data_IF_741277074527
#
_entry.id   IF_741277074527
#
_cell.length_a   1.000
_cell.length_b   1.000
_cell.length_c   1.000
_cell.angle_alpha   90.00
_cell.angle_beta   90.00
_cell.angle_gamma   90.00
#
_symmetry.space_group_name_H-M   'P 1'
#
loop_
_entity.id
_entity.type
_entity.pdbx_description
1 polymer ?
#
# COMPACT_ATOMS: atom_id res chain seq x y z
N UNK A 1 10.59 -11.32 17.24
CA UNK A 1 9.99 -11.43 15.65
C UNK A 1 9.84 -9.50 16.06
N UNK A 2 9.60 -9.26 14.81
CA UNK A 2 9.88 -7.37 14.39
C UNK A 2 7.90 -7.87 13.94
N UNK A 3 7.29 -6.26 14.01
CA UNK A 3 6.00 -6.23 13.87
C UNK A 3 5.61 -6.41 12.27
N UNK A 4 4.49 -6.70 11.87
CA UNK A 4 3.94 -7.21 10.98
C UNK A 4 3.52 -6.03 10.15
N UNK A 5 3.55 -5.63 8.81
CA UNK A 5 3.03 -4.32 8.11
C UNK A 5 1.38 -4.15 8.55
N UNK A 6 1.16 -3.19 8.99
CA UNK A 6 -0.33 -2.75 9.59
C UNK A 6 -0.80 -1.27 9.26
N UNK A 7 -1.59 -1.33 8.86
CA UNK A 7 -2.49 0.17 9.03
C UNK A 7 -2.47 0.98 10.01
N UNK A 8 -2.46 2.01 10.25
CA UNK A 8 -2.45 2.71 11.21
C UNK A 8 -3.80 4.15 10.91
N UNK A 9 -4.86 4.56 11.86
CA UNK A 9 -5.44 5.37 11.47
C UNK A 9 -5.27 6.43 11.48
N UNK A 10 -5.32 7.39 10.98
CA UNK A 10 -4.29 8.73 11.14
C UNK A 10 -5.39 10.34 11.26
N UNK A 11 -6.55 9.35 10.57
CA UNK A 11 -7.59 10.83 10.32
C UNK A 11 -9.17 10.16 10.48
N UNK A 12 -10.39 10.37 10.60
CA UNK A 12 -11.71 9.73 10.73
C UNK A 12 -12.41 11.14 10.73
N UNK A 13 -13.09 11.05 9.26
CA UNK A 13 -13.56 12.62 8.66
C UNK A 13 -15.13 11.85 8.97
N UNK A 14 -16.38 12.88 9.42
CA UNK A 14 -17.29 12.52 9.66
C UNK A 14 -18.26 13.53 8.93
N UNK A 15 -17.81 14.47 7.67
CA UNK A 15 -18.46 15.59 7.27
C UNK A 15 -18.22 15.19 5.92
N UNK A 16 -19.63 14.63 5.08
CA UNK A 16 -19.35 14.64 3.65
C UNK A 16 -18.89 15.96 2.97
N UNK A 17 -18.77 16.84 3.55
CA UNK A 17 -18.34 17.99 2.78
C UNK A 17 -17.03 18.70 2.89
N UNK A 18 -16.28 18.08 3.93
CA UNK A 18 -14.64 18.62 4.59
C UNK A 18 -13.94 17.89 3.27
N UNK A 19 -12.95 18.46 2.69
CA UNK A 19 -11.88 17.51 2.43
C UNK A 19 -10.99 17.00 3.27
N UNK A 20 -11.04 15.30 3.18
CA UNK A 20 -9.90 14.51 3.80
C UNK A 20 -8.56 14.99 3.53
N UNK A 21 -7.60 15.15 4.53
CA UNK A 21 -6.28 15.91 4.71
C UNK A 21 -5.56 15.35 5.61
N UNK A 22 -4.93 15.35 5.67
CA UNK A 22 -3.25 14.59 6.66
C UNK A 22 -2.46 15.81 6.42
N UNK A 23 -1.44 16.17 7.91
CA UNK A 23 -0.52 17.50 7.36
C UNK A 23 0.44 17.11 6.20
N UNK A 24 0.87 15.93 5.77
CA UNK A 24 1.70 15.02 4.89
C UNK A 24 0.97 14.81 3.72
N UNK A 25 -0.49 14.62 3.52
CA UNK A 25 -0.75 14.19 1.92
C UNK A 25 -1.66 15.26 1.54
N UNK A 26 -1.88 15.74 0.09
CA UNK A 26 -2.81 16.08 -0.76
C UNK A 26 -3.86 15.53 -0.11
N UNK A 27 -4.81 17.03 -0.12
CA UNK A 27 -6.66 16.60 0.09
C UNK A 27 -7.22 16.22 -0.84
N UNK A 28 -7.55 15.12 -0.48
CA UNK A 28 -8.76 13.93 -1.43
C UNK A 28 -9.94 14.94 -2.06
N UNK A 29 -10.22 15.15 -2.91
CA UNK A 29 -11.79 16.21 -3.03
C UNK A 29 -12.61 15.95 -2.48
N UNK A 30 -13.70 16.91 -1.98
CA UNK A 30 -14.71 16.85 -1.31
C UNK A 30 -15.61 15.51 -2.13
N UNK A 31 -16.75 15.00 -1.36
CA UNK A 31 -17.48 14.12 -2.03
C UNK A 31 -18.40 14.88 -3.25
N UNK A 32 -18.98 16.09 -3.22
CA UNK A 32 -19.27 16.99 -3.79
C UNK A 32 -18.75 16.89 -4.87
N UNK A 33 -17.39 17.33 -5.14
CA UNK A 33 -16.37 17.65 -6.34
C UNK A 33 -16.02 16.34 -7.08
N UNK A 34 -16.64 15.46 -6.60
CA UNK A 34 -16.33 13.82 -7.31
C UNK A 34 -17.47 14.00 -8.30
N UNK A 35 -16.96 13.13 -9.59
CA UNK A 35 -17.98 12.72 -10.46
C UNK A 35 -18.64 11.71 -9.94
N UNK A 36 -20.56 11.94 -10.06
CA UNK A 36 -21.79 11.20 -9.78
C UNK A 36 -21.23 9.75 -10.58
N UNK A 37 -21.02 8.56 -9.89
CA UNK A 37 -20.71 7.19 -10.40
C UNK A 37 -21.17 7.18 -11.85
N UNK A 38 -22.77 7.30 -11.34
CA UNK A 38 -24.11 6.99 -12.14
C UNK A 38 -24.10 7.47 -13.73
N UNK A 39 -23.54 8.56 -14.13
CA UNK A 39 -23.18 9.69 -14.65
C UNK A 39 -22.15 9.27 -15.59
N UNK A 40 -20.69 9.35 -14.52
CA UNK A 40 -19.65 8.87 -15.06
C UNK A 40 -19.66 8.24 -16.14
N UNK A 41 -20.66 6.31 -15.57
CA UNK A 41 -20.08 5.28 -16.18
C UNK A 41 -21.05 5.40 -17.64
N UNK A 42 -22.33 5.99 -17.40
CA UNK A 42 -23.14 6.57 -18.36
C UNK A 42 -22.51 7.19 -19.65
N UNK A 43 -21.86 8.18 -19.36
CA UNK A 43 -21.42 9.17 -20.59
C UNK A 43 -19.81 8.16 -21.18
N UNK A 44 -19.14 7.45 -20.14
CA UNK A 44 -18.64 6.59 -21.00
C UNK A 44 -18.96 5.52 -22.02
N UNK A 45 -19.87 4.34 -21.35
CA UNK A 45 -20.77 3.72 -21.86
C UNK A 45 -21.22 4.28 -23.32
N UNK A 46 -21.86 5.52 -23.02
CA UNK A 46 -22.29 6.52 -24.58
C UNK A 46 -21.33 6.40 -25.37
N UNK A 47 -20.11 7.04 -24.95
CA UNK A 47 -19.09 7.08 -25.85
C UNK A 47 -18.54 5.85 -26.42
N UNK A 48 -18.73 4.56 -25.61
CA UNK A 48 -18.13 3.45 -25.94
C UNK A 48 -19.23 2.07 -26.41
N UNK A 49 -19.89 2.07 -27.57
CA UNK A 49 -21.09 1.24 -27.40
C UNK A 49 -20.83 -0.65 -27.45
N UNK A 50 -19.42 -0.54 -28.00
CA UNK A 50 -19.17 -1.76 -27.70
C UNK A 50 -18.75 -2.81 -26.07
N UNK A 51 -18.47 -1.31 -25.42
CA UNK A 51 -18.34 -1.70 -24.21
C UNK A 51 -19.03 -1.71 -23.26
N UNK A 52 -20.08 -1.21 -23.76
CA UNK A 52 -21.70 -1.08 -23.24
C UNK A 52 -22.47 -2.33 -23.35
N UNK A 53 -22.33 -3.38 -25.07
CA UNK A 53 -23.02 -4.40 -25.15
C UNK A 53 -21.80 -5.41 -24.07
N UNK A 54 -20.78 -5.45 -23.64
CA UNK A 54 -20.46 -6.16 -23.11
C UNK A 54 -20.69 -6.51 -21.48
N UNK A 55 -20.95 -5.11 -21.20
CA UNK A 55 -20.81 -5.17 -19.82
C UNK A 55 -22.67 -5.49 -19.05
N UNK A 56 -23.55 -5.16 -20.47
CA UNK A 56 -24.79 -5.85 -20.39
C UNK A 56 -25.06 -6.51 -20.26
N UNK A 57 -23.89 -7.57 -20.91
CA UNK A 57 -24.25 -9.12 -20.63
C UNK A 57 -23.46 -9.49 -19.50
N UNK A 58 -22.64 -8.97 -18.47
CA UNK A 58 -21.63 -9.77 -17.71
C UNK A 58 -23.03 -8.87 -16.42
N UNK A 59 -23.28 -7.72 -16.16
CA UNK A 59 -23.77 -7.13 -15.43
C UNK A 59 -25.29 -6.90 -15.36
N UNK A 60 -25.69 -7.53 -16.45
CA UNK A 60 -27.28 -6.83 -17.28
C UNK A 60 -28.05 -5.85 -17.70
N UNK A 61 -28.65 -5.58 -18.57
CA UNK A 61 -29.27 -4.15 -19.07
C UNK A 61 -29.47 -3.07 -18.25
N UNK A 62 -29.18 -2.32 -18.49
CA UNK A 62 -29.06 -1.09 -17.78
C UNK A 62 -28.45 -1.16 -16.00
N UNK A 63 -27.42 -1.16 -15.95
CA UNK A 63 -26.78 -1.65 -15.45
C UNK A 63 -26.30 0.40 -14.74
N UNK A 64 -26.36 0.15 -13.61
CA UNK A 64 -25.88 1.73 -12.89
C UNK A 64 -24.86 1.73 -11.97
N UNK A 65 -23.72 2.02 -11.74
CA UNK A 65 -22.77 2.13 -10.87
C UNK A 65 -23.46 3.05 -9.33
N UNK A 66 -23.02 2.14 -8.42
CA UNK A 66 -23.60 2.88 -7.33
C UNK A 66 -21.99 3.46 -6.68
N UNK A 67 -20.99 3.29 -6.62
CA UNK A 67 -19.61 3.79 -6.41
C UNK A 67 -19.03 4.19 -7.80
N UNK A 68 -17.84 4.90 -7.33
CA UNK A 68 -16.91 5.29 -8.43
C UNK A 68 -15.95 3.96 -8.53
N UNK A 69 -15.34 3.44 -7.23
CA UNK A 69 -14.84 1.96 -7.52
C UNK A 69 -15.60 0.73 -8.35
N UNK A 70 -16.66 0.83 -8.39
CA UNK A 70 -17.87 -0.45 -9.55
C UNK A 70 -17.26 0.65 -10.34
N UNK A 71 -17.97 1.76 -10.94
CA UNK A 71 -17.74 2.02 -11.88
C UNK A 71 -16.51 1.54 -12.75
N UNK A 72 -14.92 1.70 -11.91
CA UNK A 72 -13.72 1.32 -12.65
C UNK A 72 -13.63 -0.06 -12.74
N UNK A 73 -14.60 -0.68 -11.65
CA UNK A 73 -14.02 -2.15 -11.94
C UNK A 73 -14.59 -2.64 -12.82
N UNK A 74 -15.75 -2.07 -13.27
CA UNK A 74 -16.66 -2.04 -14.19
C UNK A 74 -15.98 -2.03 -15.82
N UNK A 75 -15.44 -1.10 -15.48
CA UNK A 75 -14.95 0.00 -17.01
C UNK A 75 -13.59 0.45 -16.86
N UNK A 76 -12.59 -0.21 -16.64
CA UNK A 76 -11.00 0.21 -16.08
C UNK A 76 -10.47 0.91 -16.60
N UNK A 77 -10.73 1.49 -18.30
CA UNK A 77 -10.19 2.50 -18.78
C UNK A 77 -10.55 3.67 -18.40
N UNK A 78 -11.61 3.78 -17.17
CA UNK A 78 -12.50 4.85 -16.58
C UNK A 78 -11.29 5.53 -15.43
N UNK A 79 -10.68 4.76 -15.18
CA UNK A 79 -9.59 4.89 -13.68
C UNK A 79 -8.60 6.35 -14.31
N UNK A 80 -7.68 6.22 -15.45
CA UNK A 80 -6.91 7.09 -15.82
C UNK A 80 -7.70 8.95 -15.72
N UNK A 81 -8.65 8.64 -15.94
CA UNK A 81 -9.44 9.91 -16.20
C UNK A 81 -9.34 10.48 -14.80
N UNK A 82 -10.05 9.28 -13.56
CA UNK A 82 -10.87 9.84 -12.49
C UNK A 82 -9.25 9.99 -11.56
N UNK A 83 -8.35 9.36 -11.97
CA UNK A 83 -7.54 9.56 -11.09
C UNK A 83 -6.67 11.20 -11.43
N UNK A 84 -7.04 11.47 -12.45
CA UNK A 84 -6.39 12.68 -12.84
C UNK A 84 -6.95 14.09 -11.93
N UNK A 85 -8.20 13.79 -11.55
CA UNK A 85 -9.22 14.54 -11.10
C UNK A 85 -8.91 14.58 -9.60
N UNK A 86 -8.15 13.06 -8.87
CA UNK A 86 -8.37 12.83 -7.43
C UNK A 86 -6.90 13.85 -6.93
N UNK A 87 -5.96 14.74 -7.16
CA UNK A 87 -5.53 15.24 -6.86
C UNK A 87 -4.33 14.48 -6.49
N UNK A 88 -3.74 13.47 -6.98
CA UNK A 88 -2.71 12.08 -6.96
C UNK A 88 -2.85 11.42 -6.09
N UNK A 89 -4.51 11.49 -5.30
CA UNK A 89 -5.02 9.85 -5.57
C UNK A 89 -5.27 8.69 -6.15
N UNK A 90 -5.58 7.99 -6.07
CA UNK A 90 -5.80 6.77 -7.01
C UNK A 90 -6.89 5.64 -6.72
N UNK A 91 -7.74 5.55 -7.20
CA UNK A 91 -9.11 4.89 -7.00
C UNK A 91 -8.46 3.51 -6.99
N UNK A 92 -9.09 2.50 -5.69
CA UNK A 92 -9.23 1.33 -6.29
C UNK A 92 -9.94 0.41 -6.95
N UNK A 93 -9.93 -0.56 -8.14
CA UNK A 93 -11.16 -1.85 -7.68
C UNK A 93 -11.27 -2.56 -6.97
N UNK A 94 -12.36 -3.35 -7.07
CA UNK A 94 -12.90 -4.37 -6.41
C UNK A 94 -11.91 -5.40 -6.13
N UNK A 95 -11.12 -6.04 -6.81
CA UNK A 95 -10.47 -6.87 -7.56
C UNK A 95 -9.31 -6.49 -6.92
N UNK A 96 -8.34 -5.53 -6.52
CA UNK A 96 -7.72 -4.69 -5.81
C UNK A 96 -7.33 -5.89 -4.17
N UNK A 97 -6.12 -6.55 -4.24
CA UNK A 97 -5.82 -6.87 -3.13
C UNK A 97 -5.79 -6.14 -2.25
N UNK A 98 -4.97 -4.66 -2.44
CA UNK A 98 -5.04 -3.57 -1.23
C UNK A 98 -5.93 -3.46 -0.46
N UNK A 99 -7.06 -3.55 -0.92
CA UNK A 99 -8.45 -2.61 -0.79
C UNK A 99 -8.91 -3.62 0.46
N UNK A 100 -8.97 -4.71 0.29
CA UNK A 100 -9.32 -5.81 1.75
C UNK A 100 -8.42 -5.35 3.40
N UNK A 101 -7.39 -5.61 3.05
CA UNK A 101 -6.42 -4.45 4.09
C UNK A 101 -6.40 -3.25 4.46
N UNK A 102 -6.67 -3.07 3.43
CA UNK A 102 -7.55 -1.16 4.08
C UNK A 102 -8.83 -0.91 4.72
N UNK A 103 -9.76 -1.95 4.12
CA UNK A 103 -11.18 -1.91 4.56
C UNK A 103 -10.86 -2.80 5.89
N UNK A 104 -10.62 -3.69 5.78
CA UNK A 104 -10.74 -4.34 7.67
C UNK A 104 -10.00 -3.53 8.48
N UNK A 105 -8.57 -2.99 8.23
CA UNK A 105 -8.29 -1.90 8.80
C UNK A 105 -9.26 -0.59 9.60
N UNK A 106 -9.89 0.08 8.63
CA UNK A 106 -10.95 0.93 8.38
C UNK A 106 -12.44 0.43 9.27
N UNK A 107 -12.86 -1.03 9.04
CA UNK A 107 -13.75 -1.46 10.24
C UNK A 107 -13.19 -1.39 11.42
N UNK A 108 -12.34 -1.64 12.00
CA UNK A 108 -11.74 -1.94 13.13
C UNK A 108 -11.32 -0.18 13.97
N UNK A 109 -11.29 0.45 13.25
CA UNK A 109 -11.35 2.09 13.53
C UNK A 109 -12.58 2.47 13.27
N UNK A 110 -13.48 2.43 12.66
CA UNK A 110 -14.66 2.49 12.99
C UNK A 110 -15.62 2.18 13.88
N UNK A 111 -15.21 1.00 14.14
CA UNK A 111 -15.73 0.08 15.71
C UNK A 111 -15.61 0.56 16.54
N UNK A 112 -13.91 1.33 17.14
CA UNK A 112 -13.48 1.45 18.31
C UNK A 112 -14.04 3.16 18.23
N UNK A 113 -14.01 4.21 17.45
CA UNK A 113 -14.50 5.36 17.28
C UNK A 113 -16.09 5.04 17.49
N UNK A 114 -16.55 4.35 17.23
CA UNK A 114 -17.92 4.01 17.27
C UNK A 114 -18.72 5.18 16.14
N UNK A 115 -18.43 5.21 15.40
CA UNK A 115 -18.70 5.91 14.39
C UNK A 115 -20.37 5.92 14.07
N UNK A 116 -21.17 5.11 14.19
CA UNK A 116 -22.33 4.90 13.59
C UNK A 116 -23.33 4.03 14.93
N UNK A 117 -22.43 4.29 16.11
CA UNK A 117 -23.53 4.33 17.20
C UNK A 117 -22.52 2.86 17.90
N UNK A 118 -23.09 2.47 19.45
CA UNK A 118 -22.38 1.69 20.31
C UNK A 118 -22.18 0.01 19.78
N UNK A 119 -23.07 -0.10 18.83
CA UNK A 119 -22.71 -1.28 17.91
C UNK A 119 -22.65 -1.45 16.56
N UNK A 120 -21.61 -0.68 16.43
CA UNK A 120 -20.79 -0.08 15.14
C UNK A 120 -20.72 -1.62 14.64
N UNK A 121 -20.90 -2.01 13.56
CA UNK A 121 -20.39 -3.13 12.69
C UNK A 121 -20.30 -2.97 11.35
N UNK A 122 -19.43 -3.92 10.48
CA UNK A 122 -19.60 -4.55 9.46
C UNK A 122 -20.92 -4.09 8.80
N UNK A 123 -21.86 -4.38 9.12
CA UNK A 123 -23.40 -4.34 8.65
C UNK A 123 -24.26 -2.87 8.51
N UNK A 124 -23.58 -2.22 9.77
CA UNK A 124 -24.29 -0.86 9.95
C UNK A 124 -23.68 0.13 8.89
N UNK A 125 -22.64 0.18 7.92
CA UNK A 125 -22.41 0.83 6.95
C UNK A 125 -21.82 -0.21 5.74
N UNK A 126 -22.01 0.98 4.39
CA UNK A 126 -22.04 0.23 3.30
C UNK A 126 -20.38 0.64 2.77
N UNK A 127 -19.41 0.17 2.31
CA UNK A 127 -17.92 0.48 1.91
C UNK A 127 -18.13 1.08 0.40
N UNK A 128 -18.36 2.53 0.13
CA UNK A 128 -18.25 3.04 -1.19
C UNK A 128 -16.81 3.54 -1.69
N UNK A 129 -16.13 3.84 -1.47
CA UNK A 129 -14.41 3.84 -2.53
C UNK A 129 -13.40 4.14 -1.82
N UNK A 130 -12.44 3.60 -2.24
CA UNK A 130 -10.99 3.01 -1.63
C UNK A 130 -9.98 4.02 -2.52
N UNK A 131 -9.63 5.01 -1.90
CA UNK A 131 -8.41 5.94 -2.82
C UNK A 131 -7.07 5.83 -1.86
N UNK A 132 -5.83 5.74 -2.89
CA UNK A 132 -4.54 5.40 -2.42
C UNK A 132 -3.50 6.83 -2.50
N UNK A 133 -3.10 6.59 -2.16
CA UNK A 133 -1.88 7.83 -2.08
C UNK A 133 -0.57 7.72 -1.89
N UNK A 134 0.08 7.92 -2.48
CA UNK A 134 1.83 7.53 -2.38
C UNK A 134 2.05 6.60 -2.61
N UNK A 135 3.64 5.29 -1.58
CA UNK A 135 3.96 4.51 -2.41
C UNK A 135 4.86 4.47 -3.67
N UNK A 136 5.77 3.15 -3.79
CA UNK A 136 6.52 3.00 -4.85
C UNK A 136 6.13 3.48 -6.50
N UNK A 137 4.57 3.25 -6.52
CA UNK A 137 4.01 3.16 -7.15
C UNK A 137 3.89 4.75 -8.37
N UNK A 138 3.71 5.60 -6.78
CA UNK A 138 3.87 7.01 -7.40
C UNK A 138 4.49 8.19 -7.74
N UNK A 139 5.84 7.56 -7.83
CA UNK A 139 7.08 7.86 -8.41
C UNK A 139 7.35 7.69 -10.35
N UNK A 140 6.49 6.68 -10.34
CA UNK A 140 7.10 6.22 -11.71
C UNK A 140 5.55 5.95 -12.83
N UNK A 141 5.71 7.40 -13.72
CA UNK A 141 4.60 6.91 -14.94
C UNK A 141 5.09 5.53 -15.25
N UNK A 142 3.84 5.13 -15.82
CA UNK A 142 4.06 3.61 -16.24
C UNK A 142 4.44 3.38 -17.59
N UNK A 143 4.41 4.40 -18.22
CA UNK A 143 4.95 4.20 -19.46
C UNK A 143 6.71 4.41 -19.85
N UNK A 144 7.29 4.41 -18.89
CA UNK A 144 8.33 4.25 -18.73
C UNK A 144 9.21 2.97 -18.68
N UNK A 145 8.94 2.27 -18.15
CA UNK A 145 8.99 0.61 -17.76
C UNK A 145 9.43 0.26 -19.05
N UNK A 146 9.34 0.44 -20.56
CA UNK A 146 9.76 -0.49 -21.69
C UNK A 146 11.25 -0.11 -21.77
N UNK A 147 11.50 0.98 -21.99
CA UNK A 147 12.78 1.41 -22.34
C UNK A 147 14.54 1.65 -21.85
N UNK A 148 14.02 1.03 -20.36
CA UNK A 148 15.64 1.18 -19.53
C UNK A 148 16.58 -0.06 -19.67
N UNK A 149 17.64 0.08 -19.90
CA UNK A 149 19.48 -0.65 -20.46
C UNK A 149 18.86 -1.50 -18.61
N UNK A 150 19.76 -2.04 -18.85
CA UNK A 150 19.79 -3.20 -18.02
C UNK A 150 20.48 -2.75 -16.62
N UNK A 151 21.47 -1.99 -17.32
CA UNK A 151 22.50 -1.08 -16.05
C UNK A 151 21.30 -0.45 -15.16
N UNK A 152 20.87 0.67 -16.08
CA UNK A 152 20.15 1.54 -15.52
C UNK A 152 18.91 0.72 -14.14
N UNK A 153 18.23 -0.47 -14.76
CA UNK A 153 17.08 -1.00 -13.79
C UNK A 153 18.03 -2.00 -12.94
N UNK A 154 19.37 -2.14 -12.84
CA UNK A 154 20.37 -3.00 -11.32
C UNK A 154 20.49 -1.61 -10.93
N UNK A 155 20.92 -0.06 -11.68
CA UNK A 155 21.84 0.74 -10.34
C UNK A 155 20.40 1.32 -9.82
N UNK A 156 19.50 1.92 -10.54
CA UNK A 156 17.60 1.41 -9.64
C UNK A 156 17.40 1.24 -8.63
N UNK A 157 17.34 -0.64 -8.60
CA UNK A 157 17.96 -1.28 -7.67
C UNK A 157 18.45 -0.94 -6.60
N UNK A 158 19.92 -1.07 -6.66
CA UNK A 158 20.94 -0.61 -5.60
C UNK A 158 20.49 0.80 -5.18
N UNK A 159 19.90 1.87 -5.75
CA UNK A 159 19.34 3.27 -5.14
C UNK A 159 18.43 3.29 -4.22
N UNK A 160 17.26 2.53 -4.87
CA UNK A 160 15.78 1.84 -4.03
C UNK A 160 16.50 0.75 -2.89
N UNK A 161 17.67 0.50 -2.65
CA UNK A 161 18.42 -0.39 -1.34
C UNK A 161 18.62 0.76 -0.69
N UNK A 162 19.83 2.10 -0.54
CA UNK A 162 20.14 2.59 -0.29
C UNK A 162 19.07 4.34 -0.31
N UNK A 163 17.95 3.86 -0.47
CA UNK A 163 16.94 5.01 -0.01
C UNK A 163 15.96 4.51 0.94
N UNK A 164 16.52 5.81 2.10
CA UNK A 164 15.99 5.41 3.51
C UNK A 164 14.74 5.61 3.97
N UNK A 165 14.05 6.26 2.68
CA UNK A 165 12.92 6.95 2.61
C UNK A 165 11.84 6.43 1.91
N UNK A 166 11.56 4.85 2.27
CA UNK A 166 9.94 4.51 1.06
C UNK A 166 9.26 5.69 1.59
N UNK A 167 8.47 6.11 0.85
CA UNK A 167 7.17 7.19 0.48
C UNK A 167 6.33 6.65 1.28
N UNK A 168 5.54 7.30 2.09
CA UNK A 168 4.37 6.22 2.99
C UNK A 168 3.61 6.52 2.14
N UNK A 169 2.73 5.33 2.16
CA UNK A 169 1.36 5.11 1.54
C UNK A 169 0.18 5.26 2.56
N UNK A 170 -0.94 5.82 1.83
CA UNK A 170 -1.79 6.44 2.71
C UNK A 170 -3.30 5.70 1.44
N UNK A 171 -4.16 5.19 2.73
CA UNK A 171 -5.13 4.69 2.15
C UNK A 171 -6.79 5.98 2.56
N UNK A 172 -7.69 5.80 1.80
CA UNK A 172 -9.16 6.41 2.23
C UNK A 172 -9.93 5.62 1.78
N UNK A 173 -10.63 5.25 2.82
CA UNK A 173 -11.79 4.33 2.89
C UNK A 173 -12.54 5.54 3.37
N UNK A 174 -13.65 5.51 2.36
CA UNK A 174 -15.23 6.12 2.20
C UNK A 174 -16.55 5.21 2.40
N UNK A 175 -17.26 5.07 3.62
CA UNK A 175 -17.98 4.46 3.88
C UNK A 175 -19.33 4.99 4.43
N UNK A 176 -20.42 4.75 4.20
CA UNK A 176 -21.83 5.46 4.23
C UNK A 176 -22.91 4.54 5.05
N UNK A 177 -23.28 4.94 6.39
CA UNK A 177 -24.34 4.61 6.77
C UNK A 177 -25.46 3.65 6.13
N UNK A 178 -26.01 2.14 6.96
CA UNK A 178 -27.14 1.77 5.78
C UNK A 178 -28.05 2.22 6.88
N UNK A 179 -29.43 2.40 6.08
CA UNK A 179 -30.45 2.85 6.33
C UNK A 179 -31.01 0.78 7.83
N UNK A 180 -31.49 1.60 8.48
CA UNK A 180 -31.48 0.63 9.94
C UNK A 180 -32.81 -0.28 9.19
N UNK A 181 -32.63 -1.74 8.60
CA UNK A 181 -33.97 -2.45 8.05
C UNK A 181 -34.70 -3.45 9.38
N UNK A 182 -35.95 -3.09 10.04
CA UNK A 182 -36.47 -4.11 10.85
C UNK A 182 -36.91 -5.42 10.02
N UNK A 183 -36.75 -6.64 10.40
CA UNK A 183 -36.50 -7.61 10.04
C UNK A 183 -37.82 -8.34 10.96
N UNK A 184 -38.54 -9.22 9.89
CA UNK A 184 -39.96 -10.09 11.11
C UNK A 184 -39.05 -11.00 11.22
N UNK A 185 -39.55 -11.59 12.49
CA UNK A 185 -39.13 -12.89 13.60
C UNK A 185 -39.32 -13.93 12.67
N UNK A 186 -38.31 -14.49 11.78
CA UNK A 186 -38.23 -15.50 10.85
C UNK A 186 -38.02 -15.59 9.31
N UNK A 187 -38.03 -14.43 9.13
CA UNK A 187 -37.11 -13.80 8.02
C UNK A 187 -35.78 -13.88 7.27
N UNK A 188 -35.85 -14.02 6.41
CA UNK A 188 -33.81 -13.67 5.86
C UNK A 188 -33.76 -12.22 6.00
N UNK A 189 -32.80 -11.58 6.86
CA UNK A 189 -32.34 -9.98 6.33
C UNK A 189 -32.50 -9.79 4.94
N UNK A 190 -33.06 -9.05 4.83
CA UNK A 190 -32.86 -7.77 2.97
C UNK A 190 -31.49 -7.62 3.38
N UNK A 191 -31.31 -7.41 1.88
CA UNK A 191 -30.01 -6.86 1.68
C UNK A 191 -29.72 -5.45 2.13
N UNK A 192 -28.56 -5.30 2.69
CA UNK A 192 -28.00 -3.83 3.24
C UNK A 192 -28.48 -2.92 2.23
N UNK A 193 -29.48 -1.80 2.59
CA UNK A 193 -29.05 -0.58 1.85
C UNK A 193 -28.90 0.94 2.53
N UNK A 194 -27.99 1.49 1.54
CA UNK A 194 -27.59 2.28 1.73
C UNK A 194 -28.16 3.63 2.31
N UNK A 195 -28.55 4.07 3.06
CA UNK A 195 -28.62 5.88 3.31
C UNK A 195 -28.07 6.98 2.22
N UNK A 196 -28.83 7.54 1.72
CA UNK A 196 -27.87 8.40 0.65
C UNK A 196 -28.45 10.17 1.44
N UNK A 197 -29.38 9.83 2.24
CA UNK A 197 -29.16 11.02 2.89
C UNK A 197 -28.03 11.55 4.23
N UNK A 198 -27.60 10.19 4.88
CA UNK A 198 -26.32 10.16 6.11
C UNK A 198 -24.54 10.44 5.02
N UNK A 199 -24.09 11.20 6.15
CA UNK A 199 -23.17 11.83 5.51
C UNK A 199 -22.20 10.83 5.24
N UNK A 200 -21.13 10.78 4.27
CA UNK A 200 -19.72 9.94 3.87
C UNK A 200 -18.58 9.98 5.05
N UNK A 201 -18.74 8.80 5.78
CA UNK A 201 -17.50 8.89 6.60
C UNK A 201 -16.13 8.71 5.71
N UNK A 202 -14.91 9.37 5.93
CA UNK A 202 -13.54 8.71 5.48
C UNK A 202 -12.96 8.38 6.43
N UNK A 203 -12.22 7.24 6.49
CA UNK A 203 -10.84 7.25 7.03
C UNK A 203 -9.85 7.06 6.72
N UNK A 204 -8.98 7.48 6.84
CA UNK A 204 -7.20 8.28 6.21
C UNK A 204 -6.40 6.97 7.04
N UNK A 205 -6.07 5.93 6.26
CA UNK A 205 -5.15 5.20 7.27
C UNK A 205 -3.61 5.40 6.54
N UNK A 206 -2.54 5.03 7.29
CA UNK A 206 -1.30 4.87 6.87
C UNK A 206 -0.69 3.80 7.46
N UNK A 207 -0.08 3.41 5.90
CA UNK A 207 0.54 2.32 6.29
C UNK A 207 1.80 2.02 7.11
N UNK A 208 2.30 1.15 8.03
CA UNK A 208 3.26 0.84 8.89
C UNK A 208 3.87 -0.24 8.14
N UNK A 209 5.24 -0.17 7.80
CA UNK A 209 5.63 -1.49 7.20
C UNK A 209 6.61 -2.01 8.19
N UNK A 210 6.28 -2.22 9.24
CA UNK A 210 6.55 -3.06 10.39
C UNK A 210 8.31 -2.62 10.55
N UNK A 211 8.69 -3.60 11.70
CA UNK A 211 9.96 -3.57 11.83
C UNK A 211 10.77 -5.24 11.49
N UNK A 212 9.77 -6.05 10.74
CA UNK A 212 10.20 -7.28 10.31
C UNK A 212 11.37 -7.47 9.38
N UNK A 213 11.87 -6.45 8.49
CA UNK A 213 13.24 -6.09 7.87
C UNK A 213 14.04 -5.87 8.94
N UNK A 214 14.08 -4.56 10.01
CA UNK A 214 15.27 -4.42 10.53
C UNK A 214 16.00 -5.45 11.36
N UNK A 215 15.59 -6.50 12.15
CA UNK A 215 16.47 -7.75 12.57
C UNK A 215 17.28 -8.57 11.65
N UNK A 216 16.32 -8.95 10.60
CA UNK A 216 17.56 -9.57 9.80
C UNK A 216 18.60 -8.59 8.98
N UNK A 217 17.77 -7.64 8.93
CA UNK A 217 19.09 -7.11 8.41
C UNK A 217 20.65 -6.29 9.69
N UNK A 218 20.01 -6.38 10.61
CA UNK A 218 21.31 -5.44 11.85
C UNK A 218 21.84 -7.23 12.16
N UNK A 219 21.23 -8.18 11.77
CA UNK A 219 21.86 -9.55 12.47
C UNK A 219 23.43 -9.57 10.97
N UNK A 220 22.26 -9.39 9.85
CA UNK A 220 23.22 -9.72 9.01
C UNK A 220 24.56 -8.62 8.60
N UNK A 221 24.35 -7.53 9.05
CA UNK A 221 25.31 -6.62 9.93
C UNK A 221 26.45 -6.78 10.32
N UNK A 222 25.84 -7.44 11.28
CA UNK A 222 26.59 -7.19 12.74
C UNK A 222 27.58 -8.62 12.26
N UNK A 223 27.01 -10.20 12.08
CA UNK A 223 27.92 -10.91 11.26
C UNK A 223 29.08 -10.78 9.93
N UNK A 224 28.84 -9.77 9.05
CA UNK A 224 29.58 -9.33 8.54
C UNK A 224 30.43 -8.52 9.15
N UNK A 225 30.46 -7.89 10.02
CA UNK A 225 31.37 -7.22 10.88
C UNK A 225 32.55 -7.82 11.52
N UNK A 226 31.65 -8.88 12.46
CA UNK A 226 32.45 -10.17 12.70
C UNK A 226 33.17 -11.06 11.41
N UNK A 227 33.03 -11.02 10.81
CA UNK A 227 33.34 -11.27 9.33
C UNK A 227 34.90 -10.88 9.05
N UNK A 228 35.04 -9.07 9.18
CA UNK A 228 35.67 -8.39 8.52
C UNK A 228 36.71 -8.42 9.38
N UNK A 229 36.19 -8.56 10.96
CA UNK A 229 37.55 -8.43 11.90
C UNK A 229 38.26 -10.15 12.32
N UNK A 230 37.41 -10.64 12.11
CA UNK A 230 38.51 -12.15 11.79
C UNK A 230 39.33 -12.16 10.52
N UNK A 231 38.97 -11.87 9.44
CA UNK A 231 39.88 -11.82 8.68
C UNK A 231 40.77 -10.54 8.79
N UNK A 232 40.93 -9.91 9.23
CA UNK A 232 41.68 -8.66 9.43
C UNK A 232 42.92 -9.56 10.59
N UNK A 233 42.03 -10.46 11.44
CA UNK A 233 42.85 -10.90 12.39
C UNK A 233 43.69 -11.92 11.96
N UNK A 234 43.29 -12.72 10.88
CA UNK A 234 44.09 -13.69 10.10
C UNK A 234 44.82 -13.68 9.07
N UNK A 235 44.74 -12.19 8.42
CA UNK A 235 45.33 -11.29 7.58
C UNK A 235 47.24 -10.84 8.46
N UNK A 236 46.81 -10.68 9.63
CA UNK A 236 47.95 -9.65 10.04
C UNK A 236 48.93 -11.03 10.94
N UNK A 237 48.17 -12.13 11.05
CA UNK A 237 48.20 -13.72 11.87
C UNK A 237 49.68 -14.07 10.73
N UNK A 238 48.97 -14.10 9.68
CA UNK A 238 49.43 -14.91 7.83
C UNK A 238 50.73 -13.89 8.04
N UNK A 239 50.67 -12.31 7.97
CA UNK A 239 52.06 -11.76 7.67
C UNK A 239 53.11 -11.75 8.39
N UNK A 240 52.58 -11.10 9.89
CA UNK A 240 53.87 -11.95 11.15
C UNK A 240 54.28 -13.39 10.75
N UNK A 241 53.85 -14.48 10.63
CA UNK A 241 53.97 -15.78 9.98
C UNK A 241 54.92 -15.76 9.09
N UNK A 242 54.80 -14.73 7.74
CA UNK A 242 55.89 -15.00 6.98
C UNK A 242 57.18 -13.87 7.06
N UNK A 243 57.02 -12.90 7.71
CA UNK A 243 58.17 -12.10 8.48
C UNK A 243 58.90 -13.09 9.10
N UNK A 244 58.29 -13.92 10.26
CA UNK A 244 59.23 -14.77 11.24
C UNK A 244 59.77 -16.05 9.89
N UNK A 245 59.08 -16.50 8.94
CA UNK A 245 59.63 -17.22 8.15
C UNK A 245 61.07 -16.59 7.22
N UNK A 246 61.05 -15.37 6.76
CA UNK A 246 61.89 -14.59 6.07
C UNK A 246 63.12 -14.36 6.77
N UNK A 247 62.62 -14.04 8.28
CA UNK A 247 64.40 -13.98 9.07
C UNK A 247 64.56 -15.16 9.28
N UNK A 248 63.93 -16.59 8.97
CA UNK A 248 64.34 -17.77 9.52
C UNK A 248 65.65 -17.86 8.60
N UNK A 249 66.80 -17.96 9.38
CA UNK A 249 67.96 -18.53 8.44
C UNK A 249 67.84 -19.93 8.95
N UNK A 250 68.10 -21.10 7.56
CA UNK A 250 68.81 -22.34 8.10
C UNK A 250 69.77 -22.57 8.57
N UNK A 251 70.60 -21.78 8.04
CA UNK A 251 72.53 -21.88 8.16
C UNK A 251 72.41 -21.42 9.79
N UNK A 252 71.80 -20.38 10.16
CA UNK A 252 72.17 -20.24 11.97
C UNK A 252 71.48 -21.43 12.87
N UNK A 253 70.19 -22.25 12.46
CA UNK A 253 69.85 -23.41 13.17
C UNK A 253 70.77 -24.37 13.58
N UNK A 254 71.52 -24.68 12.43
CA UNK A 254 72.57 -25.87 13.01
C UNK A 254 73.85 -25.42 14.16
N UNK A 255 73.57 -26.46 14.97
CA UNK A 255 74.87 -26.24 16.21
C UNK A 255 76.18 -26.60 15.37
N UNK A 256 76.47 -25.61 15.90
CA UNK A 256 78.24 -26.11 15.78
C UNK A 256 78.91 -26.95 16.05
N UNK A 257 78.74 -28.08 15.15
CA UNK A 257 79.44 -29.44 15.79
C UNK A 257 80.89 -28.89 16.03
N UNK A 258 80.58 -29.44 17.72
CA UNK A 258 82.22 -29.57 18.15
C UNK A 258 83.35 -29.94 17.10
N UNK A 259 84.48 -29.37 16.78
CA UNK A 259 85.25 -30.18 16.30
C UNK A 259 86.27 -30.57 17.52
#
# INVERSE_FOLDING_TARGET
>A
RGTDPSWIAKEINFTRDDPVATQVVQKLPRSSDLPDPKTFLADYLAANPDKAEAIAKTEGEGYTAKSLTKAVTVAPSLKPQLDEQLNGWRILSETDSRRGDAVAAADTQLAEAKAFGESTSSSSYTVKDVFFFGGKSAAEPENVKGERSLLEKAWRRVETVFQPKNPALYAAVTVQKNTTQIVAPGEAPPPPQVDQEADVVTVVLMRNLGTRRLIPFLFALFSGIVFFVLVWMLHNRDKRAMQVRGEWDPAKALPAEAS
#
